data_IF_589986095188
#
_entry.id   IF_589986095188
#
_cell.length_a   1.000
_cell.length_b   1.000
_cell.length_c   1.000
_cell.angle_alpha   90.00
_cell.angle_beta   90.00
_cell.angle_gamma   90.00
#
_symmetry.space_group_name_H-M   'P 1'
#
loop_
_entity.id
_entity.type
_entity.pdbx_description
1 polymer ?
#
# COMPACT_ATOMS: atom_id res chain seq x y z
N UNK A 1 -5.10 59.45 -31.75
CA UNK A 1 -4.60 60.63 -31.32
C UNK A 1 -5.27 61.30 -30.27
N UNK A 2 -3.78 61.22 -29.49
CA UNK A 2 -3.26 62.21 -27.85
C UNK A 2 -4.93 61.77 -26.80
N UNK A 3 -4.37 61.83 -25.52
CA UNK A 3 -3.42 61.96 -24.77
C UNK A 3 -3.06 61.31 -23.48
N UNK A 4 -2.23 60.62 -22.84
CA UNK A 4 -2.04 60.64 -21.27
C UNK A 4 -2.56 61.33 -20.40
N UNK A 5 -2.99 60.57 -19.25
CA UNK A 5 -2.66 60.83 -17.81
C UNK A 5 -2.56 60.47 -16.88
N UNK A 6 -1.82 60.08 -16.59
CA UNK A 6 -1.85 59.24 -14.95
C UNK A 6 -0.83 59.88 -13.89
N UNK A 7 -1.63 60.22 -12.73
CA UNK A 7 -1.68 60.36 -11.62
C UNK A 7 -1.75 59.89 -10.16
N UNK A 8 -0.31 59.14 -9.65
CA UNK A 8 -0.94 58.79 -8.08
C UNK A 8 -0.42 59.45 -7.52
N UNK A 9 -0.64 59.46 -6.07
CA UNK A 9 0.09 60.50 -5.04
C UNK A 9 -0.37 59.82 -3.35
N UNK A 10 0.48 58.97 -3.03
CA UNK A 10 0.45 58.74 -1.68
C UNK A 10 0.85 59.48 -0.61
N UNK A 11 0.36 59.58 0.97
CA UNK A 11 1.04 59.86 2.05
C UNK A 11 0.61 59.13 2.86
N UNK A 12 1.09 58.87 3.95
CA UNK A 12 1.22 58.58 5.07
C UNK A 12 1.16 59.32 6.37
N UNK A 13 0.36 58.80 7.72
CA UNK A 13 0.39 60.01 8.54
C UNK A 13 0.67 59.34 9.85
N UNK A 14 1.53 58.92 10.00
CA UNK A 14 1.54 58.44 11.68
C UNK A 14 1.58 58.96 13.29
N UNK A 15 0.78 59.22 13.85
CA UNK A 15 0.54 59.50 14.84
C UNK A 15 0.66 59.02 16.25
N UNK A 16 1.96 58.40 16.72
CA UNK A 16 2.49 57.80 18.29
C UNK A 16 1.99 58.74 19.41
N UNK A 17 1.12 57.92 20.66
CA UNK A 17 1.55 58.79 21.64
C UNK A 17 0.96 57.73 22.64
N UNK A 18 2.00 57.31 23.91
CA UNK A 18 2.27 56.95 24.78
C UNK A 18 1.33 57.77 25.92
N UNK A 19 0.67 56.88 26.97
CA UNK A 19 0.87 55.94 28.27
C UNK A 19 0.02 55.55 28.71
N UNK A 20 -0.47 55.41 29.94
CA UNK A 20 0.10 53.84 31.01
C UNK A 20 -0.94 52.86 31.12
N UNK A 21 0.04 51.72 31.50
CA UNK A 21 -0.50 50.75 32.26
C UNK A 21 -1.73 50.14 32.67
N UNK A 22 -2.51 49.04 32.36
CA UNK A 22 -3.53 48.46 32.83
C UNK A 22 -4.47 47.52 31.65
N UNK A 23 -4.47 46.55 32.37
CA UNK A 23 -5.74 45.33 31.67
C UNK A 23 -4.72 44.89 30.00
N UNK A 24 -4.11 44.23 29.80
CA UNK A 24 -4.19 43.32 28.38
C UNK A 24 -5.21 42.82 27.85
N UNK A 25 -6.05 43.47 26.84
CA UNK A 25 -6.85 42.69 26.10
C UNK A 25 -6.11 42.45 24.82
N UNK A 26 -5.41 41.38 24.25
CA UNK A 26 -4.78 40.62 23.47
C UNK A 26 -6.50 40.37 22.55
N UNK A 27 -6.99 40.93 21.56
CA UNK A 27 -8.02 40.75 20.44
C UNK A 27 -7.10 38.96 20.10
N UNK A 28 -7.40 38.17 20.90
CA UNK A 28 -7.17 36.08 20.38
C UNK A 28 -8.41 36.56 19.08
N UNK A 29 -7.96 36.82 17.95
CA UNK A 29 -8.54 35.59 17.06
C UNK A 29 -8.16 34.24 17.24
N UNK A 30 -9.32 33.81 17.79
CA UNK A 30 -9.75 32.39 18.00
C UNK A 30 -10.07 31.72 16.83
N UNK A 31 -9.42 31.91 16.17
CA UNK A 31 -8.92 30.29 15.11
C UNK A 31 -9.73 29.50 16.11
N UNK A 32 -10.81 29.13 15.67
CA UNK A 32 -11.45 27.98 15.90
C UNK A 32 -10.88 26.75 14.97
N UNK A 33 -9.75 26.16 15.77
CA UNK A 33 -9.35 25.24 15.25
C UNK A 33 -10.30 24.10 15.30
N UNK A 34 -11.18 23.80 14.07
CA UNK A 34 -11.25 22.74 13.88
C UNK A 34 -10.55 21.42 14.34
N UNK A 35 -10.22 20.91 15.84
CA UNK A 35 -9.57 20.14 16.05
C UNK A 35 -10.30 19.05 14.81
N UNK A 36 -9.17 18.33 14.11
CA UNK A 36 -10.06 17.33 12.93
C UNK A 36 -10.72 16.28 14.76
N UNK A 37 -12.46 16.75 14.62
CA UNK A 37 -12.79 15.64 15.74
C UNK A 37 -12.29 14.32 14.69
N UNK A 38 -11.59 13.41 16.03
CA UNK A 38 -11.03 12.24 15.53
C UNK A 38 -12.46 11.50 15.14
N UNK A 39 -11.89 11.07 13.51
CA UNK A 39 -13.53 10.47 12.89
C UNK A 39 -13.61 9.31 13.91
N UNK A 40 -15.00 9.15 14.26
CA UNK A 40 -15.24 8.63 15.16
C UNK A 40 -15.09 6.92 14.39
N UNK A 41 -14.04 5.92 15.36
CA UNK A 41 -13.69 5.12 13.71
C UNK A 41 -14.71 4.38 13.56
N UNK A 42 -15.12 4.02 12.49
CA UNK A 42 -16.24 3.57 12.07
C UNK A 42 -16.62 2.04 12.75
N UNK A 43 -15.72 1.51 13.36
CA UNK A 43 -15.91 0.19 14.09
C UNK A 43 -15.24 -1.08 12.74
N UNK A 44 -15.47 -0.48 11.62
CA UNK A 44 -14.91 -1.01 10.31
C UNK A 44 -13.35 -1.42 10.23
N UNK A 45 -13.17 -2.55 9.90
CA UNK A 45 -11.62 -2.71 9.37
C UNK A 45 -11.48 -4.04 8.51
N UNK A 46 -10.56 -3.81 7.78
CA UNK A 46 -10.22 -5.68 7.08
C UNK A 46 -9.01 -6.12 7.47
N UNK A 47 -9.20 -7.19 8.18
CA UNK A 47 -8.17 -8.14 8.38
C UNK A 47 -7.52 -9.24 7.20
N UNK A 48 -6.56 -8.82 6.29
CA UNK A 48 -6.01 -10.40 5.39
C UNK A 48 -5.05 -11.24 6.65
N UNK A 49 -5.48 -12.34 6.46
CA UNK A 49 -4.21 -13.47 6.66
C UNK A 49 -3.94 -14.35 5.64
N UNK A 50 -2.68 -13.85 5.42
CA UNK A 50 -1.94 -14.86 3.82
C UNK A 50 -1.04 -16.08 5.08
N UNK A 51 -1.51 -17.48 4.34
CA UNK A 51 -1.21 -18.60 4.74
C UNK A 51 -0.20 -18.53 3.40
N UNK A 52 1.22 -18.86 3.94
CA UNK A 52 2.12 -19.04 2.91
C UNK A 52 2.62 -20.36 3.46
N UNK A 53 2.43 -21.24 1.99
CA UNK A 53 2.29 -22.74 1.72
C UNK A 53 3.50 -23.13 0.65
N UNK A 54 3.80 -24.17 0.71
CA UNK A 54 5.08 -24.43 -0.62
C UNK A 54 4.75 -24.40 -2.03
N UNK A 55 5.78 -23.95 -3.22
CA UNK A 55 6.99 -23.67 -2.65
C UNK A 55 7.57 -22.46 -2.16
N UNK A 56 6.74 -21.44 -2.21
CA UNK A 56 6.89 -20.00 -1.47
C UNK A 56 7.32 -19.94 -0.06
N UNK A 57 7.05 -20.77 0.98
CA UNK A 57 7.63 -20.95 2.23
C UNK A 57 8.71 -21.66 2.41
N UNK A 58 9.34 -22.60 0.70
CA UNK A 58 10.82 -23.14 1.10
C UNK A 58 11.49 -22.10 0.54
N UNK A 59 11.22 -21.88 -0.83
CA UNK A 59 12.05 -21.10 -2.23
C UNK A 59 12.26 -19.73 -1.89
N UNK A 60 11.04 -19.31 -1.03
CA UNK A 60 11.04 -17.60 -1.02
C UNK A 60 10.32 -17.04 -2.00
N UNK A 61 10.31 -15.93 -2.12
CA UNK A 61 9.92 -15.62 -3.20
C UNK A 61 9.21 -13.99 -2.60
N UNK A 62 8.22 -13.51 -3.39
CA UNK A 62 7.29 -12.25 -3.70
C UNK A 62 5.68 -12.19 -3.40
N UNK A 63 5.01 -11.48 -2.54
CA UNK A 63 3.95 -11.10 -2.23
C UNK A 63 3.55 -9.60 -2.15
N UNK A 64 3.01 -9.07 -3.31
CA UNK A 64 2.54 -7.76 -3.79
C UNK A 64 1.11 -7.68 -2.88
N UNK A 65 0.84 -6.54 -1.77
CA UNK A 65 -0.69 -6.73 -1.58
C UNK A 65 -1.12 -4.67 -1.40
N UNK A 66 -2.17 -4.97 -2.18
CA UNK A 66 -3.04 -4.04 -3.17
C UNK A 66 -4.45 -3.91 -2.21
N UNK A 67 -4.33 -2.89 -1.42
CA UNK A 67 -5.63 -2.49 -1.00
C UNK A 67 -6.52 -1.83 -1.32
N UNK A 68 -7.83 -1.82 -1.74
CA UNK A 68 -8.84 -0.41 -2.40
C UNK A 68 -9.72 -0.19 -1.05
N UNK A 69 -10.06 1.00 -1.38
CA UNK A 69 -11.14 1.67 -0.76
C UNK A 69 -12.08 1.49 -1.45
N UNK A 70 -13.43 1.09 -0.45
CA UNK A 70 -14.43 0.94 -1.02
C UNK A 70 -16.05 1.61 0.12
N UNK A 71 -16.89 1.44 -0.79
CA UNK A 71 -17.99 2.02 -0.17
C UNK A 71 -18.38 1.61 0.90
N UNK A 72 -18.49 2.56 2.27
CA UNK A 72 -18.80 1.67 3.68
C UNK A 72 -19.81 0.18 3.97
N UNK A 73 -20.65 1.22 3.16
CA UNK A 73 -21.88 0.24 2.78
C UNK A 73 -22.03 -1.18 1.73
N UNK A 74 -21.29 -1.12 0.95
CA UNK A 74 -21.17 -2.36 0.24
C UNK A 74 -20.44 -3.17 0.93
N UNK A 75 -19.30 -2.48 1.30
CA UNK A 75 -18.68 -3.53 2.15
C UNK A 75 -19.18 -4.30 3.30
N UNK A 76 -19.94 -3.23 4.13
CA UNK A 76 -20.79 -4.36 4.95
C UNK A 76 -21.44 -5.29 4.58
N UNK A 77 -21.92 -5.55 3.11
CA UNK A 77 -22.69 -6.54 2.77
C UNK A 77 -21.76 -7.75 2.18
N UNK A 78 -20.49 -7.50 2.06
CA UNK A 78 -19.34 -8.51 1.72
C UNK A 78 -19.74 -9.46 2.79
N UNK A 79 -19.84 -10.45 2.36
CA UNK A 79 -19.57 -11.90 3.30
C UNK A 79 -18.17 -11.65 4.12
N UNK A 80 -18.13 -12.24 5.07
CA UNK A 80 -16.48 -12.60 6.12
C UNK A 80 -16.61 -13.49 6.56
N UNK A 81 -15.29 -15.07 5.97
CA UNK A 81 -15.11 -15.97 7.02
C UNK A 81 -14.66 -16.42 8.06
N UNK A 82 -14.83 -14.72 8.67
CA UNK A 82 -14.76 -14.59 10.37
C UNK A 82 -14.43 -13.28 10.55
N UNK A 83 -14.52 -12.83 11.74
CA UNK A 83 -14.16 -11.61 12.21
C UNK A 83 -15.59 -11.60 13.31
N UNK A 84 -15.64 -9.71 13.30
CA UNK A 84 -16.31 -9.68 14.52
C UNK A 84 -17.42 -8.07 14.09
N UNK A 85 -18.64 -7.88 14.78
CA UNK A 85 -19.39 -6.61 14.04
C UNK A 85 -18.74 -5.41 14.14
N UNK A 86 -17.81 -5.12 12.91
CA UNK A 86 -17.02 -3.98 12.48
C UNK A 86 -15.58 -4.53 11.78
N UNK A 87 -15.32 -5.73 12.02
CA UNK A 87 -14.08 -6.19 11.18
C UNK A 87 -14.21 -7.74 10.91
N UNK A 88 -14.06 -7.41 9.16
CA UNK A 88 -14.22 -8.94 8.15
C UNK A 88 -12.89 -9.23 8.08
N UNK A 89 -12.42 -10.65 8.27
CA UNK A 89 -11.33 -11.18 8.25
C UNK A 89 -11.23 -12.68 7.06
N UNK A 90 -10.16 -12.01 6.40
CA UNK A 90 -9.87 -13.07 5.23
C UNK A 90 -8.68 -14.04 5.47
N UNK A 91 -9.24 -15.05 5.19
CA UNK A 91 -8.09 -15.61 5.08
C UNK A 91 -8.07 -16.61 4.04
N UNK A 92 -6.68 -16.33 3.22
CA UNK A 92 -6.09 -16.87 2.19
C UNK A 92 -4.82 -17.52 2.24
N UNK A 93 -4.67 -18.69 1.29
CA UNK A 93 -3.30 -18.97 1.45
C UNK A 93 -2.30 -19.04 -0.45
N UNK A 94 -1.21 -18.70 -0.26
CA UNK A 94 -0.41 -18.32 -1.41
C UNK A 94 0.80 -19.08 -1.56
N UNK A 95 1.01 -20.04 -2.51
CA UNK A 95 1.93 -20.52 -2.89
C UNK A 95 3.12 -20.56 -3.70
N UNK A 96 2.40 -19.89 -5.07
CA UNK A 96 3.58 -19.28 -5.75
C UNK A 96 4.40 -18.19 -5.22
N UNK A 97 6.04 -18.15 -5.89
CA UNK A 97 6.58 -17.34 -5.56
C UNK A 97 6.50 -15.78 -5.97
N UNK A 98 5.55 -15.70 -6.80
CA UNK A 98 5.11 -14.20 -7.13
C UNK A 98 3.70 -14.20 -6.94
N UNK A 99 2.85 -13.67 -6.47
CA UNK A 99 1.95 -13.59 -6.22
C UNK A 99 1.41 -12.04 -5.79
N UNK A 100 0.13 -11.71 -5.96
CA UNK A 100 -0.77 -10.47 -5.93
C UNK A 100 -1.90 -10.30 -5.05
N UNK A 101 -1.78 -9.88 -4.18
CA UNK A 101 -3.28 -10.15 -3.10
C UNK A 101 -3.82 -8.81 -3.50
N UNK A 102 -5.04 -8.65 -4.46
CA UNK A 102 -6.04 -7.56 -4.58
C UNK A 102 -7.09 -7.52 -3.74
N UNK A 103 -7.47 -6.57 -3.25
CA UNK A 103 -8.70 -6.82 -1.88
C UNK A 103 -9.33 -5.61 -1.83
N UNK A 104 -10.66 -5.15 -1.08
CA UNK A 104 -11.24 -3.85 -0.65
C UNK A 104 -11.18 -3.73 1.14
N UNK A 105 -10.86 -2.90 1.16
CA UNK A 105 -11.53 -2.63 2.46
C UNK A 105 -12.39 -1.37 2.90
N UNK A 106 -12.76 -0.74 3.95
CA UNK A 106 -13.84 -0.05 3.88
C UNK A 106 -13.28 1.73 4.33
N UNK A 107 -13.48 2.44 3.10
CA UNK A 107 -13.02 3.72 2.68
C UNK A 107 -13.06 4.90 3.66
N UNK A 108 -13.77 4.81 4.97
CA UNK A 108 -13.47 5.23 6.25
C UNK A 108 -12.78 4.55 7.14
N UNK A 109 -11.57 3.59 6.88
CA UNK A 109 -10.57 2.85 7.55
C UNK A 109 -9.64 2.37 6.82
N UNK A 110 -8.66 1.87 7.89
CA UNK A 110 -7.75 1.02 7.61
C UNK A 110 -8.01 -0.45 7.46
N UNK A 111 -6.87 -1.08 6.96
CA UNK A 111 -6.56 -2.71 6.71
C UNK A 111 -5.37 -3.09 7.73
N UNK A 112 -5.37 -4.64 8.21
CA UNK A 112 -4.22 -5.26 8.58
C UNK A 112 -4.16 -6.39 8.25
N UNK A 113 -2.63 -6.57 7.94
CA UNK A 113 -1.89 -7.93 7.45
C UNK A 113 -1.52 -8.44 8.31
N UNK A 114 -1.81 -9.93 8.47
CA UNK A 114 -0.61 -10.74 8.89
C UNK A 114 -0.22 -11.98 8.12
N UNK A 115 1.09 -12.22 8.08
CA UNK A 115 1.89 -13.50 7.41
C UNK A 115 1.95 -14.54 8.27
N UNK A 116 1.36 -16.10 8.01
CA UNK A 116 1.78 -16.96 9.05
C UNK A 116 2.02 -18.09 7.86
N UNK A 117 3.18 -18.88 8.47
CA UNK A 117 3.48 -20.31 7.36
C UNK A 117 2.46 -21.11 7.59
N UNK A 118 1.92 -21.77 6.56
CA UNK A 118 0.96 -23.22 6.82
C UNK A 118 1.67 -23.85 7.86
N UNK A 119 0.96 -24.30 8.93
CA UNK A 119 2.06 -25.36 9.72
C UNK A 119 2.42 -26.33 9.68
N UNK A 120 4.13 -26.58 9.56
CA UNK A 120 4.34 -28.18 9.57
C UNK A 120 4.80 -28.43 10.89
N UNK A 121 5.03 -29.41 11.79
CA UNK A 121 5.42 -29.72 13.07
C UNK A 121 7.07 -29.49 13.43
N UNK A 122 7.72 -29.03 12.14
CA UNK A 122 8.58 -28.53 12.45
C UNK A 122 9.18 -27.34 11.42
N UNK A 123 8.44 -26.92 11.30
CA UNK A 123 8.95 -25.33 10.41
C UNK A 123 9.58 -24.26 10.83
N UNK A 124 10.66 -23.29 10.63
CA UNK A 124 11.28 -22.63 11.31
C UNK A 124 10.21 -21.18 10.51
N UNK A 125 10.64 -20.02 11.90
CA UNK A 125 9.86 -19.09 11.44
C UNK A 125 9.90 -18.69 10.17
N UNK A 126 8.55 -18.02 9.57
CA UNK A 126 8.42 -17.42 8.15
C UNK A 126 9.16 -15.59 8.84
N UNK A 127 10.32 -15.60 7.51
CA UNK A 127 10.85 -14.93 7.85
C UNK A 127 10.47 -13.71 6.51
N UNK A 128 10.30 -12.45 6.84
CA UNK A 128 9.72 -11.58 5.67
C UNK A 128 10.49 -9.87 6.07
N UNK A 129 10.38 -9.29 4.40
CA UNK A 129 10.67 -7.71 4.74
C UNK A 129 10.10 -7.55 4.00
N UNK A 130 9.19 -6.17 4.67
CA UNK A 130 8.66 -4.94 3.70
C UNK A 130 9.65 -4.38 2.40
N UNK A 131 9.87 -4.56 1.53
CA UNK A 131 10.56 -3.99 0.38
C UNK A 131 10.17 -2.82 -0.21
N UNK A 132 9.01 -2.70 -0.70
CA UNK A 132 8.63 -1.29 -1.36
C UNK A 132 7.15 -0.81 -0.34
N UNK A 133 6.35 0.57 -0.45
CA UNK A 133 5.49 0.47 -0.25
C UNK A 133 4.52 1.61 -1.50
N UNK A 134 3.39 2.16 -2.15
CA UNK A 134 3.87 3.14 -2.65
C UNK A 134 2.21 2.49 -3.41
N UNK A 135 2.16 3.44 -4.76
CA UNK A 135 0.93 3.04 -5.44
C UNK A 135 1.57 2.20 -7.38
N UNK A 136 0.80 2.03 -7.59
CA UNK A 136 0.94 1.85 -9.64
C UNK A 136 -0.86 1.80 -9.94
N UNK A 137 -0.37 1.73 -11.41
CA UNK A 137 -1.25 2.10 -12.41
C UNK A 137 -0.77 0.53 -13.52
N UNK A 138 -1.98 -0.30 -13.45
CA UNK A 138 -1.59 -1.67 -14.24
C UNK A 138 -2.83 -1.50 -15.01
N UNK A 139 -2.92 -2.70 -15.66
CA UNK A 139 -4.14 -3.13 -16.28
C UNK A 139 -4.57 -5.26 -15.52
N UNK A 140 -5.68 -4.45 -15.84
CA UNK A 140 -6.24 -5.45 -15.28
C UNK A 140 -6.46 -6.70 -15.45
N UNK A 141 -5.76 -8.01 -15.21
CA UNK A 141 -5.58 -9.15 -16.43
C UNK A 141 -6.87 -9.74 -16.54
N UNK A 142 -8.20 -9.66 -15.85
CA UNK A 142 -9.06 -10.61 -16.20
C UNK A 142 -10.12 -9.06 -17.26
N UNK A 143 -10.40 -7.84 -16.89
CA UNK A 143 -10.57 -7.26 -17.28
C UNK A 143 -10.28 -6.38 -19.04
N UNK A 144 -8.52 -6.48 -18.65
CA UNK A 144 -7.72 -5.77 -19.37
C UNK A 144 -7.68 -3.96 -19.50
N UNK A 145 -8.89 -3.19 -18.92
CA UNK A 145 -9.04 -2.33 -18.12
C UNK A 145 -7.53 -1.84 -17.85
N UNK A 146 -7.94 -0.57 -17.43
CA UNK A 146 -6.48 0.01 -16.46
C UNK A 146 -7.23 0.08 -14.95
N UNK A 147 -6.13 0.30 -13.99
CA UNK A 147 -7.05 0.17 -12.45
C UNK A 147 -5.78 1.06 -11.88
N UNK A 148 -6.14 1.69 -11.07
CA UNK A 148 -4.95 2.12 -10.08
C UNK A 148 -4.90 1.56 -8.81
N UNK A 149 -3.88 0.70 -7.99
CA UNK A 149 -4.11 0.61 -6.72
C UNK A 149 -2.98 1.78 -5.87
N UNK A 150 -3.66 2.09 -4.86
CA UNK A 150 -3.20 3.25 -4.22
C UNK A 150 -2.75 3.20 -2.74
N UNK A 151 -2.61 1.82 -2.77
CA UNK A 151 -1.83 1.34 -1.78
C UNK A 151 -0.96 0.00 -1.95
N UNK A 152 0.28 0.21 -2.28
CA UNK A 152 0.88 -1.79 -2.36
C UNK A 152 1.55 -1.81 -1.68
N UNK A 153 1.92 -2.88 -1.01
CA UNK A 153 3.06 -3.05 0.04
C UNK A 153 3.40 -4.36 -0.86
N UNK A 154 5.00 -4.21 -0.97
CA UNK A 154 5.47 -5.55 -1.74
C UNK A 154 6.28 -6.07 -0.38
N UNK A 155 6.15 -7.22 -0.84
CA UNK A 155 6.96 -8.47 0.79
C UNK A 155 7.81 -9.41 0.22
N UNK A 156 8.86 -8.94 0.85
CA UNK A 156 9.45 -10.46 0.66
C UNK A 156 9.68 -11.77 1.31
N UNK A 157 9.37 -12.78 0.80
CA UNK A 157 9.46 -13.92 1.76
C UNK A 157 10.95 -14.70 1.37
N UNK A 158 11.73 -14.77 2.72
CA UNK A 158 12.88 -15.25 2.65
C UNK A 158 13.07 -17.27 2.55
N UNK A 159 13.51 -17.22 1.27
CA UNK A 159 13.51 -18.80 1.25
C UNK A 159 14.75 -18.88 0.75
N UNK A 160 14.76 -20.38 -0.26
CA UNK A 160 16.86 -21.04 -0.54
C UNK A 160 16.81 -20.45 -1.72
N UNK A 161 15.81 -20.02 -2.52
CA UNK A 161 16.07 -19.48 -4.24
C UNK A 161 15.87 -18.28 -4.44
N UNK A 162 14.64 -17.13 -3.68
CA UNK A 162 14.60 -15.81 -4.00
C UNK A 162 14.92 -14.79 -3.31
N UNK A 163 16.14 -13.91 -3.53
CA UNK A 163 15.98 -12.97 -2.58
C UNK A 163 15.47 -12.19 -2.74
N UNK A 164 15.90 -10.96 -1.45
CA UNK A 164 15.33 -9.40 -1.74
C UNK A 164 15.56 -8.88 -3.40
N UNK A 165 16.37 -8.82 -3.77
CA UNK A 165 16.92 -8.46 -5.43
C UNK A 165 15.84 -8.72 -6.28
N UNK A 166 15.70 -10.26 -6.55
CA UNK A 166 14.75 -10.71 -7.26
C UNK A 166 13.40 -10.59 -6.76
N UNK A 167 12.95 -9.87 -5.39
CA UNK A 167 11.51 -9.88 -5.06
C UNK A 167 11.43 -8.19 -5.73
N UNK A 168 12.49 -6.96 -5.90
CA UNK A 168 12.47 -6.02 -6.23
C UNK A 168 12.25 -5.76 -7.99
N UNK A 169 12.87 -6.64 -8.27
CA UNK A 169 12.66 -6.85 -10.23
C UNK A 169 10.99 -7.26 -10.20
N UNK A 170 10.41 -8.03 -9.63
CA UNK A 170 9.12 -8.66 -9.38
C UNK A 170 8.45 -7.44 -9.43
N UNK A 171 8.44 -6.52 -8.57
CA UNK A 171 7.83 -5.42 -8.33
C UNK A 171 7.87 -3.77 -9.31
N UNK A 172 8.89 -4.22 -9.88
CA UNK A 172 8.89 -3.34 -11.04
C UNK A 172 8.37 -3.84 -12.17
N UNK A 173 8.01 -5.26 -12.70
CA UNK A 173 7.73 -6.16 -13.73
C UNK A 173 6.80 -6.58 -13.45
N UNK A 174 6.03 -6.33 -12.09
CA UNK A 174 4.88 -7.26 -12.26
C UNK A 174 4.02 -7.44 -13.30
N UNK A 175 3.37 -5.35 -13.78
CA UNK A 175 2.52 -5.42 -14.96
C UNK A 175 2.77 -5.50 -16.30
N UNK A 176 3.84 -6.30 -16.73
CA UNK A 176 4.06 -7.35 -17.87
C UNK A 176 3.77 -8.30 -18.05
N UNK A 177 3.19 -8.96 -16.39
CA UNK A 177 2.69 -10.49 -16.39
C UNK A 177 1.41 -10.54 -17.00
N UNK A 178 0.82 -9.01 -16.46
CA UNK A 178 -0.90 -9.41 -17.06
C UNK A 178 -1.19 -8.60 -18.44
N UNK A 179 -0.10 -8.56 -19.08
CA UNK A 179 -0.14 -8.04 -20.63
C UNK A 179 -0.05 -9.92 -21.61
N UNK A 180 0.66 -10.81 -21.15
CA UNK A 180 0.89 -12.21 -21.57
C UNK A 180 -0.15 -12.43 -22.33
N UNK A 181 -0.20 -13.20 -23.16
CA UNK A 181 -1.40 -13.80 -24.20
C UNK A 181 -1.85 -14.87 -23.79
N UNK A 182 -0.31 -15.68 -23.21
CA UNK A 182 -0.47 -16.99 -22.35
C UNK A 182 -1.56 -16.66 -20.92
N UNK A 183 -2.73 -17.53 -21.66
CA UNK A 183 -3.63 -17.62 -20.06
C UNK A 183 -3.46 -18.61 -19.11
N UNK A 184 -2.85 -19.76 -19.70
CA UNK A 184 -1.81 -20.46 -18.17
C UNK A 184 -1.05 -20.06 -17.60
N UNK A 185 -0.31 -18.57 -18.21
CA UNK A 185 0.84 -17.89 -17.38
C UNK A 185 0.58 -17.36 -16.07
N UNK A 186 -1.01 -17.16 -15.69
CA UNK A 186 -1.76 -16.27 -14.35
C UNK A 186 -3.17 -17.12 -13.46
N UNK A 187 -2.82 -17.50 -12.65
CA UNK A 187 -4.01 -18.33 -12.03
C UNK A 187 -4.52 -17.09 -11.19
N UNK A 188 -6.15 -17.08 -10.91
CA UNK A 188 -6.69 -15.76 -10.62
C UNK A 188 -7.66 -16.67 -9.44
N UNK A 189 -7.51 -16.94 -8.09
CA UNK A 189 -8.63 -17.27 -7.02
C UNK A 189 -9.07 -16.21 -6.19
N UNK A 190 -10.75 -16.01 -6.39
CA UNK A 190 -11.63 -15.20 -5.66
C UNK A 190 -11.78 -15.71 -4.21
N UNK A 191 -11.94 -14.52 -3.65
CA UNK A 191 -12.60 -14.50 -2.37
C UNK A 191 -13.36 -13.12 -2.22
N UNK A 192 -14.85 -13.17 -0.96
CA UNK A 192 -15.54 -12.12 -1.33
C UNK A 192 -15.05 -11.04 -1.13
N UNK A 193 -14.02 -10.57 -0.53
CA UNK A 193 -13.44 -9.09 -0.86
C UNK A 193 -12.50 -8.47 -1.47
N UNK A 194 -11.67 -9.63 -2.68
CA UNK A 194 -11.05 -9.58 -3.61
C UNK A 194 -10.67 -10.93 -4.47
N UNK A 195 -8.95 -10.73 -4.60
CA UNK A 195 -8.59 -12.04 -5.30
C UNK A 195 -6.80 -12.19 -4.87
N UNK A 196 -6.55 -13.39 -5.20
CA UNK A 196 -5.26 -13.55 -5.17
C UNK A 196 -4.73 -14.16 -6.94
N UNK A 197 -4.03 -13.31 -7.63
CA UNK A 197 -3.25 -13.56 -8.57
C UNK A 197 -2.04 -14.25 -8.51
N UNK A 198 -1.73 -15.37 -8.65
CA UNK A 198 -0.36 -16.00 -9.29
C UNK A 198 0.10 -16.44 -10.50
N UNK A 199 1.77 -15.94 -10.25
CA UNK A 199 2.12 -16.47 -11.58
C UNK A 199 2.60 -18.13 -11.83
N UNK A 200 2.26 -18.43 -12.88
CA UNK A 200 2.77 -19.45 -13.33
C UNK A 200 4.72 -19.78 -13.30
N UNK A 201 5.30 -20.97 -13.08
CA UNK A 201 6.51 -20.71 -13.14
C UNK A 201 7.13 -20.34 -14.33
N UNK A 202 6.63 -21.20 -15.20
CA UNK A 202 7.25 -20.20 -16.66
C UNK A 202 7.19 -18.42 -16.95
N UNK A 203 5.78 -18.37 -16.23
CA UNK A 203 5.72 -16.83 -16.57
C UNK A 203 6.86 -16.03 -15.82
N UNK A 204 6.97 -16.39 -14.55
CA UNK A 204 8.27 -16.14 -13.57
C UNK A 204 9.34 -15.67 -14.42
N UNK A 205 9.78 -17.07 -14.83
CA UNK A 205 11.03 -16.58 -15.56
C UNK A 205 10.95 -15.65 -16.87
N UNK A 206 10.21 -16.14 -17.25
CA UNK A 206 9.64 -14.92 -18.58
C UNK A 206 9.39 -12.86 -18.10
N UNK A 207 9.13 -12.75 -17.36
CA UNK A 207 8.79 -11.74 -16.55
C UNK A 207 9.95 -10.83 -15.19
N UNK A 208 10.47 -12.05 -14.77
CA UNK A 208 11.13 -11.40 -13.59
C UNK A 208 12.77 -12.31 -14.38
N UNK A 209 13.38 -11.62 -15.13
CA UNK A 209 14.57 -11.54 -15.69
C UNK A 209 15.79 -11.72 -14.71
N UNK A 210 16.40 -12.35 -14.18
CA UNK A 210 17.13 -11.98 -13.39
C UNK A 210 18.72 -11.16 -13.81
N UNK A 211 18.77 -10.12 -13.75
CA UNK A 211 19.83 -9.15 -14.28
C UNK A 211 20.83 -9.67 -13.93
N UNK A 212 21.69 -10.60 -13.98
CA UNK A 212 22.74 -11.60 -13.75
C UNK A 212 23.74 -11.79 -14.73
N UNK A 213 23.04 -11.60 -15.84
CA UNK A 213 23.27 -11.38 -17.85
C UNK A 213 24.39 -10.47 -17.68
N UNK A 214 23.97 -9.17 -16.77
CA UNK A 214 24.46 -7.86 -17.35
C UNK A 214 25.23 -7.02 -16.20
N UNK A 215 25.35 -7.64 -14.98
CA UNK A 215 25.85 -6.64 -13.70
C UNK A 215 26.63 -7.43 -12.82
N UNK A 216 27.90 -7.28 -12.92
CA UNK A 216 29.17 -8.05 -11.43
C UNK A 216 28.62 -6.41 -10.53
N UNK A 217 28.11 -7.11 -8.96
CA UNK A 217 28.24 -6.55 -8.25
C UNK A 217 29.29 -7.03 -7.70
N UNK A 218 30.05 -6.04 -7.12
CA UNK A 218 31.17 -6.27 -6.01
C UNK A 218 30.26 -6.19 -4.58
N UNK A 219 30.40 -7.05 -4.05
CA UNK A 219 29.82 -7.29 -2.93
C UNK A 219 30.27 -6.70 -1.54
N UNK A 220 29.89 -5.84 -0.90
CA UNK A 220 29.77 -5.46 0.45
C UNK A 220 28.13 -4.73 0.70
N UNK A 221 27.53 -5.55 1.99
CA UNK A 221 26.98 -5.67 2.62
C UNK A 221 26.49 -5.54 3.87
N UNK A 222 27.10 -4.50 4.59
CA UNK A 222 26.71 -5.06 6.45
C UNK A 222 25.41 -5.42 6.56
N UNK A 223 25.59 -6.29 7.78
CA UNK A 223 24.69 -7.19 8.97
C UNK A 223 23.68 -6.35 9.71
N UNK A 224 22.52 -5.86 8.72
CA UNK A 224 21.62 -6.00 10.58
C UNK A 224 20.25 -6.93 10.48
N UNK A 225 20.46 -7.92 11.56
CA UNK A 225 19.58 -8.76 11.73
C UNK A 225 18.49 -7.99 12.58
N UNK A 226 17.43 -8.60 11.82
CA UNK A 226 15.60 -8.00 12.89
C UNK A 226 14.86 -9.43 12.38
N UNK A 227 14.54 -10.07 13.51
CA UNK A 227 14.02 -10.87 13.71
C UNK A 227 12.43 -10.45 14.41
N UNK A 228 11.36 -10.20 13.10
CA UNK A 228 10.41 -10.16 14.02
C UNK A 228 8.91 -10.99 13.23
N UNK A 229 8.04 -11.03 14.04
CA UNK A 229 6.52 -11.36 13.59
C UNK A 229 5.95 -10.33 13.42
N UNK A 230 5.93 -9.90 11.51
CA UNK A 230 5.35 -8.46 11.15
C UNK A 230 3.92 -8.37 11.78
N UNK A 231 3.06 -7.28 12.62
CA UNK A 231 2.06 -6.90 12.15
C UNK A 231 2.21 -5.43 11.52
N UNK A 232 1.68 -5.87 10.44
CA UNK A 232 1.86 -4.02 9.60
C UNK A 232 0.53 -3.77 9.64
N UNK A 233 0.29 -2.63 10.40
CA UNK A 233 -0.74 -1.31 9.87
C UNK A 233 -0.44 -0.71 9.00
N UNK A 234 -0.61 -0.75 7.33
CA UNK A 234 -1.04 0.55 6.66
C UNK A 234 -2.07 1.23 6.42
N UNK A 235 -1.06 2.36 7.09
CA UNK A 235 -2.30 4.00 6.70
C UNK A 235 -1.97 4.50 5.29
N UNK A 236 -3.34 4.00 4.15
CA UNK A 236 -3.22 4.97 3.31
C UNK A 236 -3.36 6.88 3.34
N UNK A 237 -2.45 7.20 3.07
CA UNK A 237 -2.38 8.90 2.83
C UNK A 237 -3.43 9.07 1.59
N UNK A 238 -4.26 10.10 2.16
CA UNK A 238 -5.63 10.67 1.01
C UNK A 238 -4.69 11.70 0.42
N UNK A 239 -4.41 11.48 -0.80
CA UNK A 239 -4.14 12.90 -1.06
C UNK A 239 -5.29 13.59 -2.08
N UNK A 240 -6.05 14.80 -1.05
CA UNK A 240 -6.33 15.56 -1.64
C UNK A 240 -6.18 16.74 -2.58
N UNK A 241 -6.40 16.42 -3.95
CA UNK A 241 -6.06 17.31 -4.79
C UNK A 241 -6.66 18.16 -5.22
N UNK A 242 -6.43 19.43 -4.44
CA UNK A 242 -7.09 20.84 -5.22
C UNK A 242 -6.22 21.00 -6.63
N UNK A 243 -6.85 20.82 -7.68
CA UNK A 243 -6.51 21.39 -8.71
C UNK A 243 -7.31 22.44 -9.21
N UNK A 244 -6.82 23.28 -9.72
CA UNK A 244 -6.97 24.65 -9.57
C UNK A 244 -8.53 25.17 -10.81
#
# INVERSE_FOLDING_TARGET
>A
MVRKLARGILIALSVALLIPSGIVAMAMLTWKNDTPTASKASGLSTRVIISVDQPLGKDGGAIIVSGRPFPDDEWRAIEAGGGDNGRKEFNLRVSSPASIVDFVYPQSSTYSLKLKRVSSDNATPLRTRQIRIGSAEVHDPETQNPVTWPSISVIHVEGDRYDAGWARIFASTFDGAFRQEDKDALSIQRFAAGRVLSLSRSAIEAVVQDSKKGMKWHRHQRRLEVVSVVWLTITAEKRTGEEK
#
